data_IF_017120276046
#
_entry.id   IF_017120276046
#
_cell.length_a   1.000
_cell.length_b   1.000
_cell.length_c   1.000
_cell.angle_alpha   90.00
_cell.angle_beta   90.00
_cell.angle_gamma   90.00
#
_symmetry.space_group_name_H-M   'P 1'
#
loop_
_entity.id
_entity.type
_entity.pdbx_description
1 polymer ?
#
# COMPACT_ATOMS: atom_id res chain seq x y z
N UNK A 1 37.88 5.65 48.82
CA UNK A 1 36.33 4.58 48.43
C UNK A 1 35.43 5.62 47.91
N UNK A 2 35.18 6.99 47.95
CA UNK A 2 34.06 7.67 47.49
C UNK A 2 34.15 8.12 46.30
N UNK A 3 35.47 8.05 45.37
CA UNK A 3 35.56 8.10 43.93
C UNK A 3 35.64 7.25 42.86
N UNK A 4 35.12 6.34 43.28
CA UNK A 4 34.43 5.37 42.45
C UNK A 4 33.15 4.66 42.20
N UNK A 5 32.29 5.71 43.31
CA UNK A 5 30.96 5.57 42.81
C UNK A 5 30.39 6.22 41.93
N UNK A 6 31.15 7.65 41.89
CA UNK A 6 30.58 8.22 40.67
C UNK A 6 30.73 8.10 39.39
N UNK A 7 31.55 7.27 39.15
CA UNK A 7 32.09 6.98 37.85
C UNK A 7 30.73 5.48 37.19
N UNK A 8 30.22 5.40 38.07
CA UNK A 8 29.34 3.75 37.95
C UNK A 8 28.02 4.47 37.21
N UNK A 9 27.48 5.65 37.87
CA UNK A 9 26.12 6.23 38.03
C UNK A 9 26.42 6.40 36.46
N UNK A 10 27.08 7.36 36.15
CA UNK A 10 26.94 8.18 34.86
C UNK A 10 27.16 7.12 33.12
N UNK A 11 27.54 5.51 33.86
CA UNK A 11 27.08 4.84 32.28
C UNK A 11 25.91 4.63 32.34
N UNK A 12 24.95 3.77 33.52
CA UNK A 12 23.68 3.54 33.49
C UNK A 12 22.56 4.75 32.97
N UNK A 13 22.80 5.60 32.91
CA UNK A 13 22.21 6.86 32.34
C UNK A 13 22.16 6.71 30.59
N UNK A 14 23.62 6.43 30.36
CA UNK A 14 23.59 6.85 28.81
C UNK A 14 22.58 5.56 28.26
N UNK A 15 22.32 4.34 28.45
CA UNK A 15 21.84 3.04 27.97
C UNK A 15 20.00 3.12 27.94
N UNK A 16 19.51 4.12 28.77
CA UNK A 16 18.00 4.28 28.55
C UNK A 16 17.60 5.09 27.35
N UNK A 17 18.01 6.02 26.45
CA UNK A 17 17.83 6.79 26.14
C UNK A 17 17.83 6.17 24.33
N UNK A 18 18.39 4.46 24.27
CA UNK A 18 18.36 4.41 22.42
C UNK A 18 17.04 3.25 22.40
N UNK A 19 16.29 3.24 23.25
CA UNK A 19 14.83 2.26 23.00
C UNK A 19 13.89 2.97 22.41
N UNK A 20 14.10 3.98 21.03
CA UNK A 20 13.38 3.77 20.18
C UNK A 20 12.84 3.25 19.53
N UNK A 21 11.34 3.00 20.20
CA UNK A 21 10.26 1.83 19.91
C UNK A 21 10.26 1.79 18.35
N UNK A 22 10.96 1.36 17.55
CA UNK A 22 10.28 1.22 16.31
C UNK A 22 8.79 0.83 16.03
N UNK A 23 8.35 1.97 15.82
CA UNK A 23 6.85 1.85 15.72
C UNK A 23 6.18 1.31 15.07
N UNK A 24 6.17 -0.20 14.81
CA UNK A 24 5.44 -1.02 13.43
C UNK A 24 5.03 -0.44 12.68
N UNK A 25 4.70 -1.12 11.63
CA UNK A 25 4.18 -0.40 10.37
C UNK A 25 2.69 -0.86 10.63
N UNK A 26 1.46 0.12 10.19
CA UNK A 26 0.29 0.51 10.56
C UNK A 26 -0.21 -0.76 9.89
N UNK A 27 -0.97 -1.40 10.15
CA UNK A 27 -1.98 -2.44 9.56
C UNK A 27 -3.24 -1.76 8.41
N UNK A 28 -2.97 -1.81 7.24
CA UNK A 28 -3.99 -0.88 6.34
C UNK A 28 -4.91 -1.62 5.74
N UNK A 29 -4.96 -3.07 5.31
CA UNK A 29 -5.95 -3.87 5.09
C UNK A 29 -7.29 -4.32 5.69
N UNK A 30 -8.28 -4.20 5.55
CA UNK A 30 -9.29 -4.98 6.41
C UNK A 30 -9.49 -6.42 5.13
N UNK A 31 -9.21 -7.37 6.28
CA UNK A 31 -9.48 -8.68 5.90
C UNK A 31 -10.57 -9.12 6.21
N UNK A 32 -12.04 -8.29 6.36
CA UNK A 32 -13.32 -8.52 6.63
C UNK A 32 -13.82 -8.29 5.48
N UNK A 33 -13.44 -7.20 4.32
CA UNK A 33 -14.25 -7.01 3.39
C UNK A 33 -14.21 -7.78 1.94
N UNK A 34 -15.14 -7.89 1.53
CA UNK A 34 -15.30 -8.52 0.63
C UNK A 34 -14.30 -8.07 -0.90
N UNK A 35 -13.51 -8.66 -1.36
CA UNK A 35 -12.67 -7.75 -2.30
C UNK A 35 -12.90 -7.38 -3.54
N UNK A 36 -14.29 -8.35 -3.68
CA UNK A 36 -14.61 -8.14 -5.09
C UNK A 36 -16.01 -6.81 -5.11
N UNK A 37 -16.63 -6.68 -3.80
CA UNK A 37 -17.66 -5.48 -3.48
C UNK A 37 -16.81 -4.30 -2.95
N UNK A 38 -15.39 -4.43 -2.47
CA UNK A 38 -14.85 -3.42 -2.64
C UNK A 38 -14.58 -2.59 -4.05
N UNK A 39 -13.87 -3.59 -4.69
CA UNK A 39 -13.67 -2.70 -6.13
C UNK A 39 -15.08 -2.03 -6.52
N UNK A 40 -15.77 -3.01 -6.70
CA UNK A 40 -17.18 -2.54 -7.13
C UNK A 40 -17.39 -0.63 -6.43
N UNK A 41 -17.65 -0.91 -5.26
CA UNK A 41 -17.55 0.36 -4.82
C UNK A 41 -16.87 1.30 -4.97
N UNK A 42 -15.57 0.83 -5.22
CA UNK A 42 -14.40 1.71 -5.55
C UNK A 42 -14.47 2.79 -6.90
N UNK A 43 -15.52 1.90 -7.96
CA UNK A 43 -15.31 1.90 -9.53
C UNK A 43 -16.70 2.88 -9.01
N UNK A 44 -17.69 2.66 -8.66
CA UNK A 44 -18.73 3.56 -8.69
C UNK A 44 -18.81 4.79 -8.20
N UNK A 45 -17.81 5.11 -6.95
CA UNK A 45 -17.18 6.49 -6.43
C UNK A 45 -16.56 7.24 -7.39
N UNK A 46 -15.66 6.31 -7.84
CA UNK A 46 -14.26 7.06 -9.37
C UNK A 46 -15.07 7.69 -10.06
N UNK A 47 -16.29 7.05 -10.67
CA UNK A 47 -17.59 7.34 -11.27
C UNK A 47 -18.27 8.30 -11.13
N UNK A 48 -18.73 8.56 -9.88
CA UNK A 48 -19.21 10.21 -9.04
C UNK A 48 -18.16 11.29 -9.34
N UNK A 49 -16.85 10.74 -8.97
CA UNK A 49 -16.29 12.02 -8.83
C UNK A 49 -14.75 12.10 -9.68
N UNK A 50 -15.39 11.90 -10.88
CA UNK A 50 -14.66 11.61 -12.61
C UNK A 50 -12.88 11.32 -12.48
N UNK A 51 -12.86 10.62 -10.79
CA UNK A 51 -11.48 9.47 -10.87
C UNK A 51 -11.24 8.59 -11.30
N UNK A 52 -10.37 7.72 -11.58
CA UNK A 52 -9.82 6.44 -11.38
C UNK A 52 -9.61 5.62 -10.22
N UNK A 53 -9.57 4.50 -10.28
CA UNK A 53 -9.45 3.42 -9.24
C UNK A 53 -7.76 3.21 -8.90
N UNK A 54 -6.96 3.18 -8.08
CA UNK A 54 -6.19 2.56 -7.69
C UNK A 54 -5.79 1.10 -6.91
N UNK A 55 -6.42 0.12 -7.18
CA UNK A 55 -5.65 -1.14 -6.13
C UNK A 55 -4.67 -1.28 -5.78
N UNK A 56 -3.96 -1.13 -4.41
CA UNK A 56 -2.54 -1.79 -3.89
C UNK A 56 -3.49 -3.44 -3.75
N UNK A 57 -3.02 -4.22 -4.40
CA UNK A 57 -3.40 -5.68 -4.04
C UNK A 57 -1.73 -6.08 -2.88
N UNK A 58 -2.12 -6.83 -2.04
CA UNK A 58 -1.37 -7.42 -1.15
C UNK A 58 -1.93 -7.82 0.14
N UNK A 59 -1.53 -7.66 1.58
CA UNK A 59 -2.04 -8.03 2.95
C UNK A 59 -0.95 -7.29 3.60
N UNK A 60 -1.93 -7.77 5.12
CA UNK A 60 -0.99 -7.02 6.30
C UNK A 60 0.18 -8.22 6.45
N UNK A 61 0.14 -9.15 6.09
CA UNK A 61 1.25 -10.19 6.01
C UNK A 61 2.96 -9.59 4.89
N UNK A 62 2.92 -8.58 4.36
CA UNK A 62 3.69 -8.04 3.48
C UNK A 62 4.25 -6.57 4.11
N UNK A 63 5.57 -6.70 4.07
CA UNK A 63 6.06 -5.39 4.91
C UNK A 63 6.57 -4.82 3.93
N UNK A 64 6.38 -4.86 2.55
CA UNK A 64 6.63 -3.82 1.84
C UNK A 64 5.67 -3.21 1.21
N UNK A 65 4.25 -3.87 1.37
CA UNK A 65 2.73 -3.46 1.37
C UNK A 65 2.43 -2.21 2.14
N UNK A 66 2.68 -2.80 3.39
CA UNK A 66 2.76 -1.60 4.95
C UNK A 66 3.51 -0.25 4.48
N UNK A 67 5.15 -0.53 4.21
CA UNK A 67 6.06 -0.13 3.60
C UNK A 67 5.41 1.06 2.69
N UNK A 68 5.09 0.49 1.60
CA UNK A 68 4.50 1.65 0.10
C UNK A 68 3.19 2.46 1.27
N UNK A 69 2.18 1.82 2.17
CA UNK A 69 1.40 2.89 2.81
C UNK A 69 1.50 4.00 3.41
N UNK A 70 2.45 3.74 4.51
CA UNK A 70 3.00 4.42 5.27
C UNK A 70 3.90 5.75 4.41
N UNK A 71 4.44 5.19 3.42
CA UNK A 71 5.54 5.71 2.37
C UNK A 71 4.25 7.25 1.88
N UNK A 72 3.44 6.78 1.31
CA UNK A 72 2.30 7.41 0.37
C UNK A 72 1.45 8.29 1.74
N UNK A 73 1.46 8.12 2.56
CA UNK A 73 0.54 8.96 3.49
C UNK A 73 1.83 9.52 4.58
N UNK A 74 3.25 9.45 4.08
CA UNK A 74 3.68 10.36 5.11
C UNK A 74 4.35 11.81 4.29
N UNK A 75 3.73 12.05 3.02
CA UNK A 75 4.11 12.59 1.83
C UNK A 75 3.15 13.37 1.70
N UNK A 76 2.85 14.25 1.73
CA UNK A 76 1.80 15.55 1.30
C UNK A 76 1.57 15.41 0.06
N UNK A 77 2.74 15.88 -1.32
CA UNK A 77 2.29 16.40 -2.22
C UNK A 77 2.43 14.84 -2.76
N UNK A 78 2.31 13.33 -2.80
CA UNK A 78 1.59 12.29 -3.19
C UNK A 78 0.66 12.07 -2.84
N UNK A 79 0.05 12.24 -1.43
CA UNK A 79 -0.94 12.06 -0.52
C UNK A 79 -2.03 12.75 -1.80
N UNK A 80 -2.29 14.36 -1.84
CA UNK A 80 -2.76 15.20 -2.60
C UNK A 80 -3.35 14.87 -3.78
N UNK A 81 -1.79 14.25 -4.67
CA UNK A 81 -1.82 13.77 -5.97
C UNK A 81 -3.06 12.64 -5.89
N UNK A 82 -2.97 11.41 -5.27
CA UNK A 82 -3.57 10.18 -4.89
C UNK A 82 -5.10 11.21 -4.66
N UNK A 83 -4.88 12.05 -4.00
CA UNK A 83 -6.69 12.22 -3.02
C UNK A 83 -7.33 13.02 -4.78
N UNK A 84 -6.61 13.49 -5.14
CA UNK A 84 -7.53 14.25 -6.44
C UNK A 84 -7.63 13.97 -7.31
N UNK A 85 -7.15 12.86 -7.69
CA UNK A 85 -7.31 12.41 -9.20
C UNK A 85 -7.74 10.49 -8.61
N UNK A 86 -7.46 9.82 -7.86
CA UNK A 86 -8.09 8.58 -7.65
C UNK A 86 -8.48 8.00 -6.09
N UNK A 87 -9.67 7.04 -6.39
CA UNK A 87 -9.89 6.20 -5.52
C UNK A 87 -9.19 5.34 -5.26
N UNK A 88 -8.27 5.54 -4.03
CA UNK A 88 -7.26 4.37 -3.25
C UNK A 88 -7.55 3.34 -2.95
N UNK A 89 -7.66 2.54 -3.06
CA UNK A 89 -7.95 0.93 -1.79
C UNK A 89 -6.80 -0.14 -1.79
N UNK A 90 -6.52 -0.33 -0.45
CA UNK A 90 -5.69 -1.65 -0.69
C UNK A 90 -6.90 -2.94 -0.11
N UNK A 91 -6.48 -3.80 -1.66
CA UNK A 91 -7.15 -4.68 -1.80
C UNK A 91 -5.99 -6.10 -1.11
N UNK A 92 -7.24 -6.90 0.07
CA UNK A 92 -6.44 -7.53 0.52
C UNK A 92 -6.38 -9.16 -0.47
N UNK A 93 -5.05 -9.73 -0.47
CA UNK A 93 -5.32 -11.37 -1.01
C UNK A 93 -4.40 -11.86 -0.24
N UNK A 94 -5.79 -12.66 0.25
CA UNK A 94 -5.55 -13.70 1.01
C UNK A 94 -5.88 -15.51 0.31
N UNK A 95 -4.94 -16.17 -0.05
CA UNK A 95 -5.05 -17.48 -0.79
C UNK A 95 -5.20 -18.31 -0.29
N UNK A 96 -4.85 -18.33 1.18
CA UNK A 96 -4.57 -19.58 2.49
C UNK A 96 -6.00 -20.25 2.65
N UNK A 97 -6.10 -21.62 2.06
CA UNK A 97 -7.59 -22.26 2.66
C UNK A 97 -7.50 -22.60 3.58
N UNK A 98 -6.59 -22.64 4.49
CA UNK A 98 -6.48 -22.52 6.34
C UNK A 98 -7.31 -21.49 6.64
N UNK A 99 -7.56 -20.35 5.82
CA UNK A 99 -8.54 -19.28 6.83
C UNK A 99 -10.21 -19.50 6.06
N UNK A 100 -10.06 -20.15 5.03
CA UNK A 100 -11.83 -20.62 4.20
C UNK A 100 -11.47 -20.60 3.17
N UNK A 101 -12.01 -21.58 2.16
CA UNK A 101 -12.23 -21.68 0.96
C UNK A 101 -12.81 -20.77 0.15
N UNK A 102 -13.88 -19.91 0.69
CA UNK A 102 -14.49 -19.62 0.52
C UNK A 102 -13.50 -18.00 0.17
N UNK A 103 -12.90 -17.42 1.02
CA UNK A 103 -11.97 -16.68 0.82
C UNK A 103 -10.62 -16.85 0.38
N UNK A 104 -9.96 -18.21 -0.47
CA UNK A 104 -9.30 -18.21 -1.46
C UNK A 104 -10.23 -18.05 -2.66
N UNK A 105 -11.27 -18.63 -2.70
CA UNK A 105 -11.95 -18.12 -4.18
C UNK A 105 -12.17 -16.85 -4.41
N UNK A 106 -12.35 -15.91 -3.24
CA UNK A 106 -12.62 -14.73 -3.69
C UNK A 106 -11.15 -13.72 -4.43
N UNK A 107 -10.47 -14.42 -3.36
CA UNK A 107 -8.96 -13.86 -4.05
C UNK A 107 -8.64 -14.07 -5.56
N UNK A 108 -8.86 -15.40 -5.63
CA UNK A 108 -9.07 -16.05 -6.79
C UNK A 108 -9.89 -15.15 -8.19
N UNK A 109 -11.14 -15.18 -7.40
CA UNK A 109 -11.96 -13.98 -8.39
C UNK A 109 -11.57 -12.20 -8.90
N UNK A 110 -11.04 -12.24 -7.87
CA UNK A 110 -10.13 -10.51 -7.94
C UNK A 110 -8.98 -10.44 -8.33
N UNK A 111 -8.31 -11.50 -8.73
CA UNK A 111 -7.23 -11.79 -9.09
C UNK A 111 -7.38 -11.90 -11.26
N UNK A 112 -8.47 -12.08 -11.43
CA UNK A 112 -8.64 -12.81 -12.75
C UNK A 112 -9.31 -11.41 -12.89
N UNK A 113 -10.50 -10.76 -12.11
CA UNK A 113 -10.90 -9.63 -12.57
C UNK A 113 -9.76 -8.14 -12.99
N UNK A 114 -8.59 -8.36 -11.66
CA UNK A 114 -7.58 -7.42 -12.05
C UNK A 114 -6.63 -8.00 -12.66
N UNK A 115 -6.72 -8.65 -13.83
CA UNK A 115 -5.83 -9.20 -15.11
C UNK A 115 -5.11 -9.81 -14.38
N UNK A 116 -4.72 -10.64 -13.37
CA UNK A 116 -3.82 -11.28 -12.92
C UNK A 116 -2.55 -10.67 -12.28
N UNK A 117 -2.72 -9.68 -11.66
CA UNK A 117 -1.03 -8.80 -11.16
C UNK A 117 -0.71 -9.78 -10.71
N UNK A 118 -1.13 -10.86 -9.95
CA UNK A 118 -0.41 -11.48 -8.99
C UNK A 118 1.78 -12.21 -9.62
N UNK A 119 1.24 -11.47 -10.35
CA UNK A 119 2.91 -12.26 -11.76
C UNK A 119 4.40 -11.17 -10.98
N UNK A 120 4.10 -10.26 -10.93
CA UNK A 120 4.64 -9.12 -10.27
C UNK A 120 5.07 -9.02 -8.87
N UNK A 121 4.62 -10.20 -8.22
CA UNK A 121 4.77 -9.86 -6.60
C UNK A 121 3.98 -9.16 -5.77
N UNK A 122 3.99 -8.20 -4.71
CA UNK A 122 3.49 -7.21 -3.60
C UNK A 122 3.91 -6.61 -2.87
N UNK A 123 4.16 -5.55 -3.20
CA UNK A 123 2.37 -4.66 -3.59
C UNK A 123 2.42 -5.16 -4.73
N UNK A 124 1.64 -4.84 -5.42
CA UNK A 124 1.37 -4.41 -7.33
C UNK A 124 0.14 -3.93 -7.53
N UNK A 125 0.05 -2.80 -7.92
CA UNK A 125 -0.65 -1.93 -8.20
C UNK A 125 -1.73 -2.14 -9.24
N UNK A 126 -2.78 -1.63 -9.62
CA UNK A 126 -3.94 -1.90 -10.42
C UNK A 126 -4.24 -0.24 -10.90
N UNK A 127 -4.58 0.22 -11.78
CA UNK A 127 -4.95 0.87 -12.17
C UNK A 127 -6.35 0.66 -13.22
N UNK A 128 -7.62 1.54 -12.28
CA UNK A 128 -9.13 0.86 -13.58
C UNK A 128 -9.48 1.69 -13.33
N UNK A 129 -9.92 1.98 -14.38
CA UNK A 129 -10.85 3.28 -14.97
C UNK A 129 -12.72 3.36 -14.44
N UNK A 130 -13.29 4.38 -14.46
CA UNK A 130 -14.59 4.23 -14.42
C UNK A 130 -15.72 3.42 -14.71
N UNK A 131 -15.28 2.79 -15.72
CA UNK A 131 -16.45 1.71 -16.36
C UNK A 131 -15.57 0.10 -15.90
N UNK A 132 -14.41 0.13 -14.52
CA UNK A 132 -13.94 -1.49 -14.34
C UNK A 132 -12.72 -1.86 -15.48
N UNK A 133 -12.39 -0.77 -16.13
CA UNK A 133 -10.88 -1.53 -17.43
C UNK A 133 -10.00 -1.69 -17.01
N UNK A 134 -9.15 -2.67 -16.82
CA UNK A 134 -7.92 -2.53 -16.15
C UNK A 134 -6.96 -2.09 -17.21
N UNK A 135 -6.57 -0.42 -16.80
CA UNK A 135 -5.77 0.18 -17.86
C UNK A 135 -3.86 0.04 -17.60
N UNK A 136 -3.45 0.00 -16.62
CA UNK A 136 -2.22 -0.62 -16.03
C UNK A 136 -1.78 -1.78 -14.97
N UNK A 137 -1.19 -2.21 -15.11
CA UNK A 137 -0.23 -3.59 -13.62
C UNK A 137 1.10 -2.58 -13.85
N UNK A 138 1.55 -2.16 -12.32
CA UNK A 138 2.92 -1.39 -11.71
C UNK A 138 3.10 -1.98 -10.92
N UNK A 139 4.23 -3.03 -11.47
CA UNK A 139 5.06 -3.79 -10.37
C UNK A 139 5.64 -3.07 -9.59
N UNK A 140 5.88 -2.92 -8.04
CA UNK A 140 6.19 -2.54 -7.09
C UNK A 140 8.15 -1.98 -7.12
N UNK A 141 8.41 -3.14 -8.07
CA UNK A 141 9.92 -2.96 -7.36
C UNK A 141 10.71 -1.83 -8.53
N UNK A 142 9.80 -1.49 -9.46
CA UNK A 142 10.09 0.08 -10.31
C UNK A 142 10.30 1.29 -9.54
N UNK A 143 9.37 1.07 -8.44
CA UNK A 143 8.88 2.50 -7.72
C UNK A 143 10.16 2.12 -6.43
N UNK A 144 10.51 1.14 -6.19
CA UNK A 144 11.58 1.18 -4.97
C UNK A 144 13.33 1.89 -5.39
N UNK A 145 13.74 2.19 -4.12
CA UNK A 145 15.06 2.82 -4.02
C UNK A 145 15.44 2.48 -2.86
N UNK A 146 16.40 1.30 -2.49
CA UNK A 146 17.20 0.79 -1.34
C UNK A 146 16.22 -0.03 -0.74
N UNK A 147 15.96 -0.07 0.72
CA UNK A 147 14.85 0.02 1.71
C UNK A 147 13.57 0.40 1.65
N UNK A 148 13.02 1.52 0.73
CA UNK A 148 12.09 1.81 0.59
C UNK A 148 11.47 2.32 -0.71
N UNK A 149 10.84 3.44 -0.91
CA UNK A 149 10.24 4.08 -2.43
C UNK A 149 10.73 5.30 -2.48
N UNK A 150 11.51 5.13 -3.87
CA UNK A 150 11.44 6.15 -4.18
C UNK A 150 10.81 7.33 -4.72
N UNK A 151 10.72 8.69 -4.47
CA UNK A 151 9.50 9.54 -4.58
C UNK A 151 9.18 9.67 -6.16
N UNK A 152 10.43 10.33 -6.73
CA UNK A 152 9.98 10.27 -8.41
C UNK A 152 9.52 9.88 -9.00
N UNK A 153 9.84 8.20 -8.78
CA UNK A 153 9.15 7.38 -9.06
C UNK A 153 7.81 6.77 -9.29
N UNK A 154 7.50 7.02 -7.68
CA UNK A 154 5.81 6.91 -7.18
C UNK A 154 4.79 8.51 -7.73
N UNK A 155 5.49 9.68 -8.00
CA UNK A 155 4.76 10.43 -8.18
C UNK A 155 4.84 10.48 -10.02
N UNK A 156 5.70 10.08 -10.47
CA UNK A 156 5.88 9.65 -12.00
C UNK A 156 4.65 8.58 -12.49
N UNK A 157 4.66 7.42 -11.42
CA UNK A 157 3.25 6.65 -11.50
C UNK A 157 2.27 6.47 -11.70
N UNK A 158 2.00 8.08 -10.33
CA UNK A 158 0.31 8.43 -10.23
C UNK A 158 0.57 9.59 -11.29
N UNK A 159 1.12 10.44 -11.60
CA UNK A 159 1.26 11.49 -12.64
C UNK A 159 0.45 11.02 -14.21
N UNK A 160 1.44 9.65 -14.55
CA UNK A 160 0.84 9.31 -15.99
C UNK A 160 -0.31 8.78 -15.93
N UNK A 161 -1.25 7.95 -15.09
CA UNK A 161 -2.42 7.76 -14.95
C UNK A 161 -3.20 8.12 -14.44
N UNK A 162 -3.31 9.51 -14.57
CA UNK A 162 -4.27 10.49 -13.96
C UNK A 162 -5.30 10.43 -14.72
N UNK A 163 -6.74 10.59 -14.30
CA UNK A 163 -7.85 10.61 -15.40
C UNK A 163 -7.87 12.01 -16.73
N UNK A 164 -7.09 12.85 -16.50
CA UNK A 164 -6.37 13.97 -17.32
C UNK A 164 -5.10 13.39 -18.30
N UNK A 165 -4.38 12.47 -18.09
CA UNK A 165 -3.43 12.33 -18.69
C UNK A 165 -3.58 11.21 -19.72
N UNK A 166 -4.52 9.81 -19.30
CA UNK A 166 -5.24 8.95 -20.18
C UNK A 166 -5.99 9.77 -21.25
N UNK A 167 -6.79 10.78 -21.07
CA UNK A 167 -8.22 11.14 -21.54
C UNK A 167 -7.37 12.08 -22.61
N UNK A 168 -5.91 12.53 -22.60
CA UNK A 168 -5.85 13.27 -24.10
C UNK A 168 -5.79 12.73 -24.89
#
# INVERSE_FOLDING_TARGET
>A
MKKIIMAMTLVAVCCALCCSAQKGLKKVYDESINPMEQIDQAIEKAKGEGKFVVCQVGGNWCPWCLKFADFIANDSTISELIDENFVYIHVNYNPRKSEGEEKALLSKKMLERLSNPSRFGYPVFVVVDEQGKVLHIQDSSFLEEGESYNKEKVLRFFRNWTPRAVRQ
#
